data_IF_349292297470
#
_entry.id   IF_349292297470
#
_cell.length_a   1.000
_cell.length_b   1.000
_cell.length_c   1.000
_cell.angle_alpha   90.00
_cell.angle_beta   90.00
_cell.angle_gamma   90.00
#
_symmetry.space_group_name_H-M   'P 1'
#
loop_
_entity.id
_entity.type
_entity.pdbx_description
1 polymer ?
#
# COMPACT_ATOMS: atom_id res chain seq x y z
N UNK A 1 8.34 -39.86 47.04
CA UNK A 1 6.92 -40.12 46.97
C UNK A 1 6.80 -38.91 46.12
N UNK A 2 6.76 -39.23 44.56
CA UNK A 2 5.96 -37.81 43.73
C UNK A 2 5.02 -37.36 44.25
N UNK A 3 4.81 -35.88 43.90
CA UNK A 3 3.69 -35.00 44.55
C UNK A 3 2.54 -35.49 43.81
N UNK A 4 1.48 -35.70 44.66
CA UNK A 4 0.23 -35.91 43.88
C UNK A 4 -0.20 -35.01 42.84
N UNK A 5 -0.11 -33.81 42.69
CA UNK A 5 -0.24 -32.93 41.50
C UNK A 5 0.44 -33.44 40.37
N UNK A 6 1.51 -33.82 40.77
CA UNK A 6 2.42 -33.65 39.46
C UNK A 6 1.79 -35.12 38.79
N UNK A 7 1.30 -36.30 39.50
CA UNK A 7 0.61 -37.70 38.80
C UNK A 7 -0.54 -37.53 38.10
N UNK A 8 -1.62 -36.59 38.71
CA UNK A 8 -2.79 -35.66 38.09
C UNK A 8 -2.15 -35.47 36.80
N UNK A 9 -1.82 -33.98 37.00
CA UNK A 9 -1.22 -33.56 35.57
C UNK A 9 -0.48 -34.29 34.17
N UNK A 10 0.30 -35.25 34.99
CA UNK A 10 0.57 -36.71 33.62
C UNK A 10 -0.57 -37.23 33.27
N UNK A 11 -1.35 -37.80 34.18
CA UNK A 11 -2.56 -38.81 33.33
C UNK A 11 -3.42 -37.75 32.57
N UNK A 12 -3.49 -36.50 33.01
CA UNK A 12 -4.39 -35.83 32.11
C UNK A 12 -3.61 -34.91 30.81
N UNK A 13 -2.46 -35.52 30.43
CA UNK A 13 -1.26 -34.96 29.22
C UNK A 13 -1.39 -35.98 28.65
N UNK A 14 -1.66 -37.64 29.58
CA UNK A 14 -1.33 -38.73 28.13
C UNK A 14 -2.50 -38.96 27.56
N UNK A 15 -3.53 -38.50 27.36
CA UNK A 15 -5.11 -38.96 26.80
C UNK A 15 -5.03 -37.52 26.07
N UNK A 16 -3.83 -36.42 25.74
CA UNK A 16 -4.17 -34.99 25.07
C UNK A 16 -3.56 -35.46 23.33
N UNK A 17 -4.66 -35.66 22.82
CA UNK A 17 -4.27 -36.25 21.50
C UNK A 17 -4.44 -34.89 20.68
N UNK A 18 -3.02 -33.86 20.77
CA UNK A 18 -3.11 -33.12 20.28
C UNK A 18 -3.54 -32.85 18.66
N UNK A 19 -4.16 -31.75 18.40
CA UNK A 19 -4.65 -31.68 17.00
C UNK A 19 -3.36 -31.32 16.20
N UNK A 20 -2.96 -31.71 15.38
CA UNK A 20 -2.24 -31.65 13.87
C UNK A 20 -1.91 -30.37 14.06
N UNK A 21 0.12 -29.93 13.88
CA UNK A 21 0.55 -28.93 13.98
C UNK A 21 0.31 -28.28 13.14
N UNK A 22 -0.78 -27.95 12.22
CA UNK A 22 -1.15 -27.25 11.35
C UNK A 22 -2.27 -26.45 11.25
N UNK A 23 -3.65 -27.26 11.94
CA UNK A 23 -4.33 -27.35 12.71
C UNK A 23 -4.65 -26.16 13.77
N UNK A 24 -3.48 -26.33 14.65
CA UNK A 24 -3.20 -25.66 15.49
C UNK A 24 -3.09 -24.36 15.19
N UNK A 25 -2.15 -24.15 14.29
CA UNK A 25 -1.24 -22.84 13.74
C UNK A 25 -2.43 -22.22 12.89
N UNK A 26 -3.69 -23.05 12.32
CA UNK A 26 -4.43 -22.32 11.65
C UNK A 26 -5.69 -21.68 12.52
N UNK A 27 -6.24 -22.43 13.58
CA UNK A 27 -6.94 -22.09 14.86
C UNK A 27 -6.12 -20.66 15.47
N UNK A 28 -4.86 -20.80 15.97
CA UNK A 28 -4.19 -19.97 16.72
C UNK A 28 -3.92 -18.42 15.45
N UNK A 29 -3.77 -18.71 14.48
CA UNK A 29 -3.93 -17.53 13.22
C UNK A 29 -5.73 -16.81 13.06
N UNK A 30 -6.58 -17.78 13.42
CA UNK A 30 -8.14 -17.40 13.03
C UNK A 30 -8.24 -16.88 14.91
N UNK A 31 -7.99 -17.22 15.72
CA UNK A 31 -8.17 -16.55 16.89
C UNK A 31 -7.43 -15.06 17.10
N UNK A 32 -6.16 -14.91 16.71
CA UNK A 32 -5.44 -13.65 16.68
C UNK A 32 -6.06 -12.91 15.58
N UNK A 33 -6.50 -13.50 14.54
CA UNK A 33 -7.75 -12.48 13.66
C UNK A 33 -9.23 -11.83 13.97
N UNK A 34 -9.68 -12.70 15.16
CA UNK A 34 -11.00 -12.70 15.81
C UNK A 34 -10.76 -11.19 16.68
N UNK A 35 -9.29 -11.52 17.11
CA UNK A 35 -9.21 -10.67 19.00
C UNK A 35 -8.72 -9.28 18.07
N UNK A 36 -7.97 -9.36 16.38
CA UNK A 36 -7.82 -7.98 16.21
C UNK A 36 -9.29 -7.28 15.56
N UNK A 37 -10.31 -7.50 15.60
CA UNK A 37 -11.16 -6.95 15.21
C UNK A 37 -12.05 -6.31 16.54
N UNK A 38 -11.62 -6.36 17.60
CA UNK A 38 -12.07 -5.30 18.77
C UNK A 38 -11.18 -4.40 19.07
N UNK A 39 -9.64 -4.06 18.85
CA UNK A 39 -8.69 -2.96 18.94
C UNK A 39 -8.65 -2.15 17.97
N UNK A 40 -9.82 -2.04 16.80
CA UNK A 40 -9.21 -0.96 15.80
C UNK A 40 -10.46 0.33 15.64
N UNK A 41 -10.61 -0.13 17.20
CA UNK A 41 -11.86 1.44 17.46
C UNK A 41 -11.45 1.94 19.07
N UNK A 42 -10.01 2.93 18.82
CA UNK A 42 -9.94 3.77 19.89
C UNK A 42 -8.40 4.79 19.49
N UNK A 43 -8.62 5.16 18.58
CA UNK A 43 -8.06 6.68 18.35
C UNK A 43 -8.48 7.94 17.75
N UNK A 44 -7.94 9.07 18.29
CA UNK A 44 -8.37 10.29 17.46
C UNK A 44 -9.66 10.81 17.72
N UNK A 45 -10.54 11.37 18.60
CA UNK A 45 -11.22 12.58 18.92
C UNK A 45 -10.27 13.46 20.24
N UNK A 46 -9.37 13.98 20.19
CA UNK A 46 -9.13 14.85 21.60
C UNK A 46 -9.16 16.47 21.21
N UNK A 47 -10.28 17.02 21.21
CA UNK A 47 -10.12 18.28 21.41
C UNK A 47 -11.07 19.09 22.24
N UNK A 48 -9.95 19.18 23.71
CA UNK A 48 -10.33 19.59 24.59
C UNK A 48 -11.04 21.40 24.24
N UNK A 49 -12.31 21.99 24.69
CA UNK A 49 -12.04 23.01 25.23
C UNK A 49 -13.56 22.70 26.24
N UNK A 50 -12.54 23.23 28.03
CA UNK A 50 -13.17 23.31 28.94
C UNK A 50 -13.90 24.65 28.93
N UNK A 51 -15.00 24.46 29.10
CA UNK A 51 -16.06 25.53 30.58
C UNK A 51 -17.35 25.51 29.97
N UNK A 52 -18.46 24.67 30.22
CA UNK A 52 -19.23 25.33 32.01
C UNK A 52 -20.06 24.45 32.15
N UNK A 53 -20.43 24.08 33.28
CA UNK A 53 -21.45 23.73 34.41
C UNK A 53 -23.02 23.19 34.00
N UNK A 54 -22.94 21.99 34.31
CA UNK A 54 -24.41 21.25 34.17
C UNK A 54 -25.05 21.89 34.94
N UNK A 55 -25.96 22.88 35.12
CA UNK A 55 -27.20 23.00 36.22
C UNK A 55 -28.62 22.42 35.60
N UNK A 56 -28.90 21.55 36.06
CA UNK A 56 -30.59 20.50 35.93
C UNK A 56 -31.65 21.53 35.34
N UNK A 57 -32.65 20.64 34.26
CA UNK A 57 -33.24 21.32 33.29
C UNK A 57 -35.10 22.13 33.95
N UNK A 58 -35.51 22.88 33.27
CA UNK A 58 -36.50 22.83 33.43
C UNK A 58 -37.25 23.88 31.64
N UNK A 59 -38.45 23.58 31.48
CA UNK A 59 -38.77 24.18 30.11
C UNK A 59 -39.44 25.05 29.77
N UNK A 60 -39.32 25.37 29.00
CA UNK A 60 -40.31 26.86 28.04
C UNK A 60 -39.33 27.82 28.15
N UNK A 61 -38.40 28.59 27.00
CA UNK A 61 -38.66 30.08 27.01
C UNK A 61 -38.26 30.20 25.41
N UNK A 62 -38.95 31.32 24.83
CA UNK A 62 -38.41 31.72 23.18
C UNK A 62 -37.22 31.64 22.64
N UNK A 63 -37.06 31.66 21.32
CA UNK A 63 -35.57 32.17 20.55
C UNK A 63 -35.31 32.98 20.72
N UNK A 64 -34.14 33.77 20.86
CA UNK A 64 -33.38 35.02 21.29
C UNK A 64 -33.27 35.86 19.35
N UNK A 65 -33.40 36.89 19.64
CA UNK A 65 -33.56 37.80 18.43
C UNK A 65 -32.35 37.25 17.36
N UNK A 66 -32.72 37.35 16.14
CA UNK A 66 -31.47 37.76 15.07
C UNK A 66 -30.19 38.76 14.99
N UNK A 67 -28.92 38.29 14.49
CA UNK A 67 -27.84 40.12 14.66
C UNK A 67 -28.72 40.87 13.44
N UNK A 68 -28.22 42.08 13.72
CA UNK A 68 -28.07 43.33 12.44
C UNK A 68 -26.82 43.13 11.26
N UNK A 69 -27.53 43.30 10.24
CA UNK A 69 -27.19 43.46 8.92
C UNK A 69 -26.05 44.86 9.20
N UNK A 70 -24.88 44.80 8.49
CA UNK A 70 -24.29 45.90 7.71
C UNK A 70 -23.90 45.44 6.61
N UNK A 71 -24.39 46.03 5.76
CA UNK A 71 -23.68 45.68 4.13
C UNK A 71 -22.36 46.91 3.99
N UNK A 72 -22.05 46.27 2.74
CA UNK A 72 -20.69 46.73 1.58
C UNK A 72 -20.40 48.50 2.16
N UNK A 73 -19.73 48.27 0.88
CA UNK A 73 -18.18 48.56 0.15
C UNK A 73 -16.87 48.95 0.22
N UNK A 74 -15.89 48.96 0.31
CA UNK A 74 -14.84 49.42 -0.26
C UNK A 74 -13.70 48.85 -0.97
N UNK A 75 -13.15 48.60 -2.25
CA UNK A 75 -12.28 48.22 -2.80
C UNK A 75 -11.79 49.69 -4.04
N UNK A 76 -10.90 50.01 -4.19
CA UNK A 76 -9.89 50.10 -5.02
C UNK A 76 -8.51 49.60 -5.08
N UNK A 77 -8.07 48.91 -5.74
CA UNK A 77 -6.43 48.85 -7.09
C UNK A 77 -5.64 49.02 -5.69
N UNK A 78 -4.18 48.03 -6.15
CA UNK A 78 -2.86 48.36 -6.37
C UNK A 78 -2.61 46.75 -7.12
N UNK A 79 -2.29 47.01 -8.18
CA UNK A 79 -1.55 46.07 -9.16
C UNK A 79 -0.49 46.91 -9.64
N UNK A 80 0.57 46.56 -9.50
CA UNK A 80 1.61 46.37 -10.88
C UNK A 80 1.87 44.79 -11.26
N UNK A 81 2.45 44.81 -12.74
CA UNK A 81 2.60 43.59 -13.73
C UNK A 81 3.47 44.80 -14.35
N UNK A 82 4.54 44.08 -14.84
CA UNK A 82 5.34 43.49 -15.24
C UNK A 82 6.93 44.47 -15.71
N UNK A 83 7.90 44.47 -16.01
CA UNK A 83 9.10 43.99 -16.72
C UNK A 83 10.45 44.62 -15.61
N UNK A 84 11.38 44.00 -16.22
CA UNK A 84 12.29 43.80 -17.16
C UNK A 84 13.48 42.70 -17.81
N UNK A 85 13.51 42.14 -18.49
CA UNK A 85 14.50 41.35 -18.98
C UNK A 85 14.64 42.07 -20.46
N UNK A 86 16.09 42.59 -20.52
CA UNK A 86 16.96 42.03 -21.61
C UNK A 86 18.52 42.06 -21.05
N UNK A 87 18.85 40.50 -21.69
CA UNK A 87 20.32 40.10 -22.27
C UNK A 87 21.66 40.98 -21.83
N UNK A 88 22.61 40.15 -21.34
CA UNK A 88 24.05 40.13 -21.97
C UNK A 88 24.99 38.85 -21.59
N UNK A 89 25.18 38.08 -22.91
CA UNK A 89 26.21 37.28 -23.15
C UNK A 89 26.91 37.88 -24.38
N UNK A 90 28.11 38.19 -24.27
CA UNK A 90 29.14 36.79 -24.92
C UNK A 90 30.12 37.19 -24.26
N UNK A 91 31.29 35.92 -25.05
CA UNK A 91 32.72 35.58 -25.18
C UNK A 91 33.27 35.00 -23.89
N UNK A 92 34.34 33.93 -23.69
CA UNK A 92 34.94 33.11 -24.99
C UNK A 92 35.84 31.63 -24.36
N UNK A 93 35.35 30.99 -25.46
CA UNK A 93 36.50 30.09 -25.41
C UNK A 93 37.22 28.91 -24.37
N UNK A 94 36.84 27.73 -24.79
CA UNK A 94 37.85 26.65 -24.42
C UNK A 94 37.68 25.13 -24.45
N UNK A 95 37.67 25.02 -26.41
CA UNK A 95 38.01 24.00 -26.87
C UNK A 95 39.33 23.80 -25.74
N UNK A 96 39.25 22.02 -25.90
CA UNK A 96 40.59 21.34 -25.73
C UNK A 96 40.34 19.91 -25.46
N UNK A 97 40.00 18.99 -26.66
CA UNK A 97 40.41 17.89 -27.23
C UNK A 97 41.33 17.88 -28.54
N UNK A 98 42.42 17.25 -28.76
CA UNK A 98 42.50 15.89 -28.12
C UNK A 98 43.92 15.46 -27.37
N UNK A 99 44.60 13.88 -27.18
CA UNK A 99 45.26 13.29 -28.01
C UNK A 99 45.39 12.08 -27.38
N UNK A 100 45.22 10.86 -27.81
CA UNK A 100 45.09 9.71 -28.25
C UNK A 100 46.74 9.07 -27.40
N UNK A 101 46.57 8.31 -26.47
CA UNK A 101 47.77 7.45 -26.30
C UNK A 101 47.03 6.23 -25.84
N UNK A 102 47.56 4.91 -27.13
CA UNK A 102 47.15 3.53 -26.81
C UNK A 102 48.02 3.10 -25.11
N UNK A 103 47.31 2.04 -24.84
CA UNK A 103 48.08 1.01 -23.94
C UNK A 103 47.30 -0.26 -23.64
N UNK A 104 47.20 -1.08 -24.71
CA UNK A 104 47.26 -2.55 -24.27
C UNK A 104 48.50 -2.96 -24.31
N UNK A 105 49.23 -3.84 -23.37
CA UNK A 105 48.47 -5.31 -23.25
C UNK A 105 48.50 -5.90 -21.60
N UNK A 106 48.05 -7.07 -21.52
CA UNK A 106 47.29 -8.22 -21.54
C UNK A 106 46.72 -8.92 -21.23
N UNK A 107 46.07 -9.98 -21.99
CA UNK A 107 45.45 -10.88 -21.47
C UNK A 107 45.48 -11.92 -20.23
N UNK A 108 44.44 -12.32 -19.72
CA UNK A 108 44.03 -13.47 -19.07
C UNK A 108 42.58 -13.73 -19.11
N UNK A 109 42.41 -15.74 -19.29
CA UNK A 109 41.56 -16.58 -19.91
C UNK A 109 40.77 -16.98 -18.89
N UNK A 110 39.60 -17.03 -19.00
CA UNK A 110 38.88 -18.05 -18.61
C UNK A 110 37.68 -17.35 -17.84
N UNK A 111 36.59 -16.86 -18.40
CA UNK A 111 35.22 -16.75 -17.32
C UNK A 111 33.93 -17.15 -18.82
N UNK A 112 33.62 -18.24 -18.68
CA UNK A 112 32.33 -18.22 -19.16
C UNK A 112 31.37 -17.53 -18.83
N UNK A 113 30.11 -17.35 -20.19
CA UNK A 113 28.79 -16.72 -19.66
C UNK A 113 28.36 -17.32 -17.93
N UNK A 114 28.64 -16.52 -17.09
CA UNK A 114 28.15 -16.63 -15.74
C UNK A 114 27.12 -16.15 -15.65
N UNK A 115 26.15 -17.01 -16.06
CA UNK A 115 24.41 -16.60 -15.53
C UNK A 115 24.47 -15.91 -14.40
N UNK A 116 24.76 -14.72 -14.32
CA UNK A 116 24.34 -14.31 -13.04
C UNK A 116 23.23 -14.46 -11.84
N UNK A 117 23.24 -15.52 -11.33
CA UNK A 117 22.14 -15.88 -10.66
C UNK A 117 21.42 -14.60 -10.33
N UNK A 118 19.93 -14.77 -11.27
CA UNK A 118 18.95 -13.53 -10.80
C UNK A 118 18.68 -13.08 -8.98
N UNK A 119 19.19 -12.04 -9.16
CA UNK A 119 19.35 -11.30 -7.56
C UNK A 119 17.79 -11.63 -7.08
N UNK A 120 17.65 -12.23 -6.09
CA UNK A 120 16.57 -12.56 -5.81
C UNK A 120 16.00 -11.07 -4.57
N UNK A 121 16.84 -9.99 -4.40
CA UNK A 121 16.58 -9.28 -3.66
C UNK A 121 15.58 -7.97 -4.50
N UNK A 122 14.68 -7.51 -4.00
CA UNK A 122 13.82 -6.17 -4.61
C UNK A 122 14.56 -5.31 -4.02
N UNK A 123 14.89 -4.67 -5.02
CA UNK A 123 15.83 -3.21 -4.65
C UNK A 123 15.10 -1.90 -4.42
N UNK A 124 15.11 -1.08 -3.11
CA UNK A 124 14.51 0.14 -3.36
C UNK A 124 13.80 0.60 -4.80
N UNK A 125 14.95 0.63 -6.11
CA UNK A 125 14.60 1.84 -6.70
C UNK A 125 13.16 1.17 -7.70
N UNK A 126 12.83 -0.55 -7.10
CA UNK A 126 11.48 -0.95 -7.41
C UNK A 126 10.30 -0.83 -6.73
N UNK A 127 10.40 -0.09 -5.37
CA UNK A 127 9.25 0.51 -4.48
C UNK A 127 9.29 1.98 -4.99
N UNK A 128 8.18 2.36 -4.63
CA UNK A 128 7.56 3.99 -4.98
C UNK A 128 8.46 4.50 -4.25
N UNK A 129 8.78 5.96 -4.31
CA UNK A 129 9.26 6.71 -3.79
C UNK A 129 8.44 7.83 -3.41
N UNK A 130 9.03 9.46 -2.44
CA UNK A 130 7.79 10.35 -2.29
C UNK A 130 8.24 11.09 -3.78
N UNK A 131 8.94 11.29 -4.66
CA UNK A 131 8.72 11.85 -5.73
C UNK A 131 7.61 11.44 -6.75
N UNK A 132 7.63 10.04 -6.24
CA UNK A 132 6.17 9.37 -7.51
C UNK A 132 4.65 9.46 -6.77
N UNK A 133 4.43 10.41 -5.81
CA UNK A 133 3.48 10.66 -4.92
C UNK A 133 3.42 11.99 -5.02
N UNK A 134 1.89 12.24 -4.58
CA UNK A 134 1.12 14.34 -4.51
C UNK A 134 2.25 14.95 -2.89
N UNK A 135 2.38 15.90 -3.27
CA UNK A 135 2.89 16.81 -2.65
C UNK A 135 2.15 16.56 -1.05
N UNK A 136 2.80 16.60 -0.09
CA UNK A 136 2.30 16.25 1.68
C UNK A 136 2.29 14.84 2.31
N UNK A 137 2.49 13.64 1.07
CA UNK A 137 3.03 12.59 1.97
C UNK A 137 4.24 12.95 2.28
N UNK A 138 4.45 12.09 3.42
CA UNK A 138 5.64 11.60 4.01
C UNK A 138 6.20 10.26 4.80
N UNK A 139 7.22 9.31 4.02
CA UNK A 139 7.51 8.17 4.68
C UNK A 139 7.65 7.62 5.96
N UNK A 140 6.69 6.70 5.77
CA UNK A 140 6.23 6.04 7.35
C UNK A 140 7.84 5.50 7.96
N UNK A 141 8.56 5.24 8.76
CA UNK A 141 9.52 4.70 9.50
C UNK A 141 8.69 4.02 10.53
N UNK A 142 9.28 2.73 10.46
CA UNK A 142 8.91 1.66 11.33
C UNK A 142 7.84 0.72 10.78
N UNK A 143 7.27 -0.27 11.42
CA UNK A 143 6.72 -1.58 11.10
C UNK A 143 5.15 -1.01 10.27
N UNK A 144 4.53 -1.65 9.15
CA UNK A 144 3.54 -1.21 8.77
C UNK A 144 2.19 -2.22 9.81
N UNK A 145 1.38 -1.62 10.32
CA UNK A 145 0.12 -2.20 11.35
C UNK A 145 -0.33 -2.83 10.65
N UNK A 146 -1.40 -4.26 10.68
CA UNK A 146 -2.00 -4.37 10.23
C UNK A 146 -2.20 -5.00 8.60
N UNK A 147 -2.87 -5.96 8.39
CA UNK A 147 -3.81 -6.67 7.08
C UNK A 147 -3.82 -6.01 6.09
N UNK A 148 -3.74 -5.14 5.33
CA UNK A 148 -3.98 -4.19 4.45
C UNK A 148 -4.44 -4.93 3.05
N UNK A 149 -3.80 -6.13 2.91
CA UNK A 149 -3.29 -6.77 1.55
C UNK A 149 -4.91 -6.87 1.28
N UNK A 150 -4.85 -7.33 -0.32
CA UNK A 150 -6.08 -8.13 -0.72
C UNK A 150 -6.55 -9.66 -0.42
N UNK A 151 -5.32 -9.71 0.28
CA UNK A 151 -5.53 -11.65 0.80
C UNK A 151 -6.25 -11.64 2.13
N UNK A 152 -6.13 -10.52 2.99
CA UNK A 152 -7.19 -9.98 3.73
C UNK A 152 -8.52 -9.80 3.21
N UNK A 153 -9.07 -9.03 2.25
CA UNK A 153 -10.27 -9.05 1.75
C UNK A 153 -10.49 -10.52 1.37
N UNK A 154 -10.00 -11.31 1.00
CA UNK A 154 -10.22 -12.58 0.39
C UNK A 154 -10.86 -13.42 1.55
N UNK A 155 -10.29 -13.13 2.79
CA UNK A 155 -10.68 -13.66 4.08
C UNK A 155 -12.32 -13.54 4.74
N UNK A 156 -13.02 -12.39 3.77
CA UNK A 156 -14.78 -12.16 4.26
C UNK A 156 -15.46 -13.31 2.83
N UNK A 157 -14.70 -13.81 1.76
CA UNK A 157 -15.29 -14.09 0.83
C UNK A 157 -15.66 -15.64 1.56
N UNK A 158 -16.83 -16.52 1.48
CA UNK A 158 -17.55 -17.68 2.17
C UNK A 158 -16.74 -18.68 1.19
N UNK A 159 -16.41 -18.58 0.43
CA UNK A 159 -15.50 -19.49 -0.87
C UNK A 159 -14.12 -19.73 -0.58
N UNK A 160 -13.57 -20.64 -0.99
CA UNK A 160 -12.14 -20.62 -0.93
C UNK A 160 -11.30 -19.93 -2.05
N UNK A 161 -10.44 -19.18 -2.16
CA UNK A 161 -10.08 -17.35 -2.65
C UNK A 161 -8.78 -18.08 -3.15
N UNK A 162 -8.51 -18.20 -4.32
CA UNK A 162 -7.14 -19.04 -4.58
C UNK A 162 -5.69 -17.71 -3.89
N UNK A 163 -4.43 -18.38 -4.25
CA UNK A 163 -3.48 -17.79 -3.56
C UNK A 163 -2.90 -16.54 -4.14
N UNK A 164 -2.69 -15.63 -3.53
CA UNK A 164 -1.76 -14.26 -4.70
C UNK A 164 -0.15 -14.27 -4.20
N UNK A 165 0.31 -15.59 -3.12
CA UNK A 165 1.47 -15.78 -3.31
C UNK A 165 2.44 -16.89 -3.65
N UNK A 166 2.09 -17.11 -4.80
CA UNK A 166 2.04 -17.95 -5.88
C UNK A 166 3.68 -18.24 -5.31
N UNK A 167 4.13 -19.37 -5.58
CA UNK A 167 5.81 -18.65 -5.46
C UNK A 167 6.36 -17.61 -5.03
N UNK A 168 5.83 -16.66 -4.84
CA UNK A 168 7.24 -15.89 -3.84
C UNK A 168 8.65 -16.48 -3.43
N UNK A 169 9.22 -15.05 -4.10
CA UNK A 169 10.41 -15.72 -3.41
C UNK A 169 11.02 -14.37 -3.12
N UNK A 170 10.50 -13.28 -2.84
CA UNK A 170 11.19 -12.02 -1.80
C UNK A 170 9.84 -11.25 -1.71
N UNK A 171 9.92 -10.21 -1.10
CA UNK A 171 9.39 -9.14 -0.58
C UNK A 171 9.91 -7.89 0.21
N UNK A 172 9.45 -6.40 -0.32
CA UNK A 172 9.64 -5.71 -0.25
C UNK A 172 8.51 -4.92 0.21
N UNK A 173 8.25 -4.10 0.89
CA UNK A 173 7.09 -2.66 1.69
C UNK A 173 7.78 -1.64 1.85
N UNK A 174 6.80 -0.43 1.62
CA UNK A 174 7.13 0.83 1.75
C UNK A 174 5.22 1.62 2.09
N UNK A 175 5.35 2.63 3.37
CA UNK A 175 4.06 3.08 3.52
C UNK A 175 4.40 5.03 3.40
N UNK A 176 3.63 5.31 3.16
CA UNK A 176 3.61 6.81 2.97
C UNK A 176 1.82 7.31 3.49
N UNK A 177 2.53 8.35 4.75
CA UNK A 177 1.38 9.08 5.20
C UNK A 177 1.19 10.27 4.55
N UNK A 178 0.02 11.05 4.70
CA UNK A 178 -0.26 12.55 4.51
C UNK A 178 -1.50 12.49 5.63
N UNK A 179 -2.02 14.01 5.71
CA UNK A 179 -3.03 14.44 6.82
C UNK A 179 -4.29 13.66 6.31
N UNK A 180 -4.24 13.39 5.22
CA UNK A 180 -5.88 12.73 4.57
C UNK A 180 -5.73 11.60 4.07
N UNK A 181 -4.56 10.82 4.13
CA UNK A 181 -4.46 9.73 3.10
C UNK A 181 -3.14 8.90 3.80
N UNK A 182 -3.20 7.85 3.22
CA UNK A 182 -2.09 6.04 3.37
C UNK A 182 -2.21 5.92 2.51
N UNK A 183 -1.07 5.70 1.72
CA UNK A 183 -0.67 4.57 0.54
C UNK A 183 0.08 3.91 1.57
N UNK A 184 0.11 2.24 1.07
CA UNK A 184 1.08 0.90 1.49
C UNK A 184 1.02 0.34 0.41
N UNK A 185 2.65 0.03 -0.19
CA UNK A 185 2.85 -0.88 -1.15
C UNK A 185 3.62 -2.02 -0.34
N UNK A 186 3.78 -3.37 -1.16
CA UNK A 186 4.17 -4.04 -1.35
C UNK A 186 4.11 -4.48 -2.84
N UNK A 187 5.56 -4.80 -2.78
CA UNK A 187 6.24 -5.78 -3.91
C UNK A 187 6.48 -6.80 -3.77
N UNK A 188 6.19 -7.85 -4.56
CA UNK A 188 6.46 -9.40 -4.66
C UNK A 188 7.49 -9.69 -5.57
N UNK A 189 8.59 -10.59 -5.65
CA UNK A 189 8.94 -11.29 -6.42
C UNK A 189 8.82 -12.78 -6.92
N UNK A 190 8.23 -13.04 -7.96
CA UNK A 190 7.80 -14.48 -8.02
C UNK A 190 8.49 -15.37 -9.06
N UNK A 191 9.09 -16.66 -8.61
CA UNK A 191 9.21 -17.49 -9.45
C UNK A 191 9.09 -17.93 -11.25
N UNK A 192 9.33 -17.83 -11.85
CA UNK A 192 9.03 -18.40 -13.57
C UNK A 192 8.19 -17.63 -13.89
N UNK A 193 7.16 -18.14 -15.01
CA UNK A 193 6.07 -17.12 -15.00
C UNK A 193 4.69 -16.85 -13.46
N UNK A 194 5.24 -17.33 -12.44
CA UNK A 194 3.96 -17.16 -11.75
C UNK A 194 3.76 -15.52 -11.33
N UNK A 195 4.37 -14.54 -11.40
CA UNK A 195 4.10 -13.05 -11.52
C UNK A 195 2.29 -12.83 -12.48
N UNK A 196 2.48 -13.82 -13.56
CA UNK A 196 1.14 -13.79 -14.32
C UNK A 196 0.20 -14.76 -13.72
N UNK A 197 0.59 -15.93 -12.74
CA UNK A 197 -0.85 -16.79 -12.38
C UNK A 197 -1.19 -15.78 -11.33
N UNK A 198 -0.31 -15.18 -10.61
CA UNK A 198 -0.73 -13.94 -9.55
C UNK A 198 -1.96 -13.31 -10.52
N UNK A 199 -1.47 -12.89 -11.23
CA UNK A 199 -2.47 -11.89 -11.70
C UNK A 199 -4.03 -12.57 -12.54
N UNK A 200 -3.76 -13.98 -12.56
CA UNK A 200 -4.75 -14.39 -12.91
C UNK A 200 -5.74 -14.75 -12.23
N UNK A 201 -4.92 -15.30 -10.46
CA UNK A 201 -5.59 -15.34 -9.68
C UNK A 201 -6.23 -14.37 -8.75
N UNK A 202 -5.61 -13.35 -9.09
CA UNK A 202 -6.18 -12.08 -8.60
C UNK A 202 -7.78 -11.59 -9.32
N UNK A 203 -7.98 -11.90 -10.95
CA UNK A 203 -9.06 -11.61 -11.19
C UNK A 203 -10.31 -12.65 -10.66
N UNK A 204 -9.87 -13.87 -10.49
CA UNK A 204 -10.60 -14.97 -10.02
C UNK A 204 -10.77 -15.18 -8.84
N UNK A 205 -10.07 -14.64 -8.05
CA UNK A 205 -10.47 -14.13 -6.58
C UNK A 205 -11.75 -13.10 -6.62
N UNK A 206 -11.53 -12.13 -7.27
CA UNK A 206 -12.33 -10.37 -7.08
C UNK A 206 -13.50 -10.78 -7.42
N UNK A 207 -13.56 -11.39 -8.86
CA UNK A 207 -15.09 -12.46 -9.54
C UNK A 207 -15.62 -13.29 -9.36
N UNK A 208 -15.16 -14.08 -8.46
CA UNK A 208 -15.34 -15.34 -7.79
C UNK A 208 -15.50 -15.27 -5.99
N UNK A 209 -15.65 -13.70 -5.20
CA UNK A 209 -15.47 -14.20 -4.13
C UNK A 209 -17.38 -14.02 -3.63
N UNK A 210 -17.60 -14.49 -3.11
CA UNK A 210 -18.76 -14.58 -2.75
C UNK A 210 -18.99 -14.10 -0.80
N UNK A 211 -19.69 -12.87 -1.09
CA UNK A 211 -19.46 -11.80 0.25
C UNK A 211 -20.33 -12.53 1.39
N UNK A 212 -19.56 -12.68 2.67
CA UNK A 212 -20.19 -12.99 3.63
C UNK A 212 -21.39 -11.89 4.03
N UNK A 213 -21.31 -11.01 3.87
CA UNK A 213 -22.67 -9.96 3.80
C UNK A 213 -23.57 -9.25 2.95
N UNK A 214 -24.62 -9.52 2.42
CA UNK A 214 -25.11 -9.53 1.41
C UNK A 214 -24.74 -7.69 0.49
N UNK A 215 -24.71 -7.10 1.15
CA UNK A 215 -24.57 -5.27 1.34
C UNK A 215 -22.92 -5.15 0.81
N UNK A 216 -22.17 -6.11 1.57
CA UNK A 216 -21.01 -6.03 0.77
C UNK A 216 -20.40 -6.70 -0.02
N UNK A 217 -19.32 -5.80 -0.96
CA UNK A 217 -18.91 -5.73 -2.45
C UNK A 217 -17.18 -5.90 -2.67
N UNK A 218 -16.84 -6.79 -4.33
CA UNK A 218 -15.17 -6.65 -4.25
C UNK A 218 -15.86 -6.85 -5.54
N UNK A 219 -15.00 -6.03 -6.36
CA UNK A 219 -14.79 -5.74 -8.15
C UNK A 219 -13.88 -5.19 -8.60
N UNK A 220 -13.38 -5.55 -10.03
CA UNK A 220 -12.27 -4.92 -10.49
C UNK A 220 -13.14 -3.45 -11.35
N UNK A 221 -12.70 -2.39 -10.88
CA UNK A 221 -12.70 -1.26 -10.80
C UNK A 221 -12.33 -0.69 -12.30
N UNK A 222 -11.51 -1.20 -12.53
CA UNK A 222 -10.28 -0.95 -14.27
C UNK A 222 -9.28 -2.17 -14.15
N UNK A 223 -8.97 -2.13 -15.97
CA UNK A 223 -8.16 -2.74 -15.81
C UNK A 223 -7.29 -2.09 -16.59
N UNK A 224 -5.95 -3.03 -17.11
CA UNK A 224 -4.84 -2.08 -18.45
C UNK A 224 -4.16 -1.03 -18.14
N UNK A 225 -4.24 -0.56 -16.55
CA UNK A 225 -3.61 -0.06 -16.33
C UNK A 225 -2.16 0.80 -16.05
N UNK A 226 -1.74 0.08 -16.86
CA UNK A 226 -0.02 -0.03 -16.85
C UNK A 226 0.74 -1.36 -16.15
N UNK A 227 2.04 -0.97 -17.42
CA UNK A 227 3.18 -2.17 -16.95
C UNK A 227 2.67 -3.23 -17.50
N UNK A 228 2.92 -4.38 -17.72
CA UNK A 228 2.52 -5.58 -18.53
C UNK A 228 1.01 -6.01 -17.94
N UNK A 229 0.72 -5.74 -16.40
CA UNK A 229 -0.73 -5.70 -16.35
C UNK A 229 -0.81 -5.24 -15.00
N UNK A 230 -1.97 -4.20 -14.99
CA UNK A 230 -2.46 -3.26 -14.06
C UNK A 230 -3.87 -3.44 -13.68
N UNK A 231 -4.63 -3.66 -12.64
CA UNK A 231 -6.29 -3.99 -11.78
C UNK A 231 -5.70 -3.07 -10.93
N UNK A 232 -7.01 -2.31 -11.33
CA UNK A 232 -7.76 -1.34 -9.67
C UNK A 232 -9.08 -2.54 -9.06
N UNK A 233 -8.63 -2.52 -7.92
CA UNK A 233 -10.16 -3.24 -7.01
C UNK A 233 -10.70 -2.33 -6.54
N UNK A 234 -11.95 -2.34 -6.36
CA UNK A 234 -12.59 -1.82 -5.71
C UNK A 234 -13.35 -2.29 -4.35
N UNK A 235 -13.58 -2.51 -3.11
CA UNK A 235 -14.43 -3.01 -2.56
C UNK A 235 -15.58 -2.04 -1.51
N UNK A 236 -16.59 -2.31 -0.99
CA UNK A 236 -17.32 -1.54 -0.42
C UNK A 236 -17.81 -2.66 1.01
N UNK A 237 -17.27 -2.66 2.18
CA UNK A 237 -17.68 -3.30 3.36
C UNK A 237 -18.47 -2.90 4.14
N UNK A 238 -19.45 -3.03 5.01
CA UNK A 238 -20.19 -1.56 5.69
C UNK A 238 -20.45 -0.28 5.69
N UNK A 239 -20.48 -0.03 4.18
CA UNK A 239 -20.67 1.04 3.82
C UNK A 239 -19.06 1.65 3.81
N UNK A 240 -18.12 1.12 3.45
CA UNK A 240 -16.82 1.29 3.57
C UNK A 240 -16.03 1.37 2.49
N UNK A 241 -16.10 1.95 1.50
CA UNK A 241 -14.84 2.14 0.20
C UNK A 241 -13.78 1.40 0.25
N UNK A 242 -13.30 0.43 -0.44
CA UNK A 242 -11.68 0.33 -0.52
C UNK A 242 -11.24 0.28 -1.94
N UNK A 243 -9.96 0.60 -1.49
CA UNK A 243 -8.90 0.64 -3.50
C UNK A 243 -7.56 -0.35 -3.16
N UNK A 244 -7.85 -1.27 -4.25
CA UNK A 244 -6.02 -1.87 -4.09
C UNK A 244 -5.67 -1.54 -5.77
N UNK A 245 -4.78 -1.40 -5.78
CA UNK A 245 -4.13 -0.99 -7.43
C UNK A 245 -3.04 -2.38 -7.31
N UNK A 246 -3.01 -3.16 -8.15
CA UNK A 246 -2.28 -4.19 -8.10
C UNK A 246 -1.56 -4.53 -9.89
N UNK A 247 -0.67 -4.11 -9.93
CA UNK A 247 0.65 -3.73 -10.95
C UNK A 247 1.60 -4.92 -11.21
N UNK A 248 1.66 -5.44 -12.18
CA UNK A 248 2.74 -6.67 -12.38
C UNK A 248 3.58 -5.58 -13.85
N UNK A 249 5.25 -6.04 -13.70
CA UNK A 249 5.58 -5.96 -14.24
C UNK A 249 7.03 -7.14 -14.63
N UNK A 250 7.30 -7.65 -15.72
CA UNK A 250 7.85 -9.19 -15.73
C UNK A 250 7.63 -9.83 -14.54
N UNK A 251 8.40 -10.65 -13.60
CA UNK A 251 8.46 -11.15 -12.70
C UNK A 251 8.04 -10.58 -11.10
N UNK A 252 7.95 -9.11 -11.25
CA UNK A 252 7.60 -8.37 -10.06
C UNK A 252 6.26 -8.11 -10.11
N UNK A 253 5.30 -8.23 -8.97
CA UNK A 253 3.69 -7.64 -8.45
C UNK A 253 3.74 -6.27 -7.63
N UNK A 254 3.51 -5.59 -7.51
CA UNK A 254 3.54 -4.64 -6.55
C UNK A 254 1.75 -4.90 -6.44
N UNK A 255 1.22 -4.62 -5.11
CA UNK A 255 -0.40 -4.46 -4.71
C UNK A 255 0.29 -2.95 -3.81
N UNK A 256 -0.66 -2.22 -4.26
CA UNK A 256 -0.81 -1.00 -3.01
C UNK A 256 -2.22 -1.09 -2.46
N UNK A 257 -2.36 -0.26 -1.17
CA UNK A 257 -3.50 0.25 -0.35
C UNK A 257 -3.85 1.26 -0.95
N UNK A 258 -4.81 2.13 -1.85
CA UNK A 258 -4.64 3.83 -2.02
C UNK A 258 -5.98 4.40 -1.16
N UNK A 259 -6.43 5.53 -1.63
CA UNK A 259 -7.66 6.52 -0.75
C UNK A 259 -8.80 5.80 -1.52
N UNK A 260 -9.58 5.56 -0.73
CA UNK A 260 -11.10 4.84 -0.76
C UNK A 260 -11.69 5.62 -2.45
N UNK A 261 -11.63 6.65 -2.43
CA UNK A 261 -11.93 7.83 -3.30
C UNK A 261 -11.21 7.52 -4.73
N UNK A 262 -10.36 6.65 -5.04
CA UNK A 262 -9.40 6.46 -6.19
C UNK A 262 -9.83 6.44 -7.37
N UNK A 263 -9.96 7.55 -8.45
CA UNK A 263 -10.58 7.13 -9.30
C UNK A 263 -9.58 6.25 -10.73
N UNK A 264 -10.38 5.21 -11.44
CA UNK A 264 -9.35 4.73 -12.65
C UNK A 264 -8.67 5.32 -13.03
N UNK A 265 -8.69 6.90 -13.62
CA UNK A 265 -7.98 7.80 -14.09
C UNK A 265 -6.77 7.89 -13.55
N UNK A 266 -6.99 8.62 -12.18
CA UNK A 266 -6.31 8.45 -10.79
C UNK A 266 -4.83 7.40 -10.33
N UNK A 267 -5.68 6.01 -10.51
CA UNK A 267 -5.01 4.95 -10.65
C UNK A 267 -4.25 4.32 -11.95
N UNK A 268 -4.40 4.83 -12.85
CA UNK A 268 -3.64 4.62 -14.06
C UNK A 268 -2.80 5.42 -14.13
N UNK A 269 -2.11 6.54 -13.88
CA UNK A 269 -1.33 7.25 -13.01
C UNK A 269 -0.37 6.99 -12.25
N UNK A 270 -1.06 6.57 -11.43
CA UNK A 270 -0.41 5.61 -10.34
C UNK A 270 0.23 4.16 -10.62
N UNK A 271 -0.37 3.30 -11.37
CA UNK A 271 0.25 2.49 -11.97
C UNK A 271 0.88 2.57 -12.90
N UNK A 272 1.30 3.31 -13.77
CA UNK A 272 2.46 3.93 -14.83
C UNK A 272 3.82 3.90 -14.14
N UNK A 273 3.17 4.69 -12.75
CA UNK A 273 4.58 5.13 -11.80
C UNK A 273 5.13 3.86 -11.33
N UNK A 274 4.12 3.22 -10.92
CA UNK A 274 4.54 2.21 -10.20
C UNK A 274 5.28 1.00 -11.21
N UNK A 275 4.58 0.92 -12.82
CA UNK A 275 5.44 -0.37 -13.70
C UNK A 275 6.81 0.39 -13.63
N UNK A 276 6.70 1.33 -13.99
CA UNK A 276 8.21 2.62 -13.88
C UNK A 276 9.23 1.87 -13.03
N UNK A 277 8.51 2.20 -11.77
CA UNK A 277 9.88 1.59 -10.89
C UNK A 277 9.81 0.28 -10.60
N UNK A 278 9.09 -0.72 -10.64
CA UNK A 278 9.36 -2.20 -11.04
C UNK A 278 10.02 -3.25 -11.76
N UNK A 279 10.20 -1.67 -12.87
CA UNK A 279 11.43 -2.02 -14.26
C UNK A 279 12.95 -2.12 -13.06
N UNK A 280 13.29 -1.04 -12.35
CA UNK A 280 14.48 -1.19 -11.42
C UNK A 280 14.87 -2.32 -10.72
N UNK A 281 14.11 -3.48 -10.73
CA UNK A 281 13.94 -4.31 -10.21
C UNK A 281 13.40 -5.86 -10.94
N UNK A 282 13.20 -6.13 -12.06
CA UNK A 282 12.85 -6.62 -12.84
C UNK A 282 14.28 -6.68 -14.33
N UNK A 283 14.49 -7.77 -14.77
CA UNK A 283 15.13 -7.84 -16.03
C UNK A 283 14.50 -7.55 -17.46
N UNK A 284 13.05 -7.25 -17.27
CA UNK A 284 12.10 -7.18 -18.13
C UNK A 284 11.36 -6.30 -18.50
N UNK A 285 12.04 -4.84 -18.91
CA UNK A 285 11.21 -3.79 -19.65
C UNK A 285 11.67 -3.65 -20.97
#
# INVERSE_FOLDING_TARGET
MPDPIFSDLYQDTEHLIWAPTEQVRRRGRQRARRTQVAAGLAAAVAVAVVATGVVLARPDAAPPPVPPATVEPITPTSVPTPSSTPSAEPSASGTSTPSRTAGEPAASIGGGPTSRTPSRTIPAAATLQLADLPTGFTMQTGKVDGDWSLEFMSSRCVNESPSLSDREVATRSVAFNSPSDWIVQRVTRHSGASATTVMKNLRKLVTGCEMEQPDDSLSIMAESLGGDDGVLVGSDVGGRPGRWLVVRQGDLVAQLRLDSQTTPTEARRTARSVANRLCAGTDTC
#
